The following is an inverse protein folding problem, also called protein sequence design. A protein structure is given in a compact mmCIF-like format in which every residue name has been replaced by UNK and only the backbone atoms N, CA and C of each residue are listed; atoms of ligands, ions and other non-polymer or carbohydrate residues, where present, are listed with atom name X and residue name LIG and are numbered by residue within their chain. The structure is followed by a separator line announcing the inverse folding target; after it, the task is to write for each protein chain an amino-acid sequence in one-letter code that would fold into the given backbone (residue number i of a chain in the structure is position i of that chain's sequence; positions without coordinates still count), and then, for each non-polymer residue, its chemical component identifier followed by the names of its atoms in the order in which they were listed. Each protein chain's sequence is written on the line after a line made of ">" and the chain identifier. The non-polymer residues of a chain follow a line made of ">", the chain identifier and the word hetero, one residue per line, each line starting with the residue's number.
data_IF_117588096083
#
_entry.id   IF_117588096083
#
_cell.length_a   1.000
_cell.length_b   1.000
_cell.length_c   1.000
_cell.angle_alpha   90.00
_cell.angle_beta   90.00
_cell.angle_gamma   90.00
#
_symmetry.space_group_name_H-M   'P 1'
#
loop_
_entity.id
_entity.type
_entity.pdbx_description
1 polymer ?
#
# COMPACT_ATOMS: atom_id res chain seq x y z
N UNK A 1 -22.32 -17.53 -6.63
CA UNK A 1 -21.33 -17.22 -6.85
C UNK A 1 -21.85 -15.32 -6.99
N UNK A 2 -21.11 -14.53 -6.09
CA UNK A 2 -21.69 -13.01 -6.88
C UNK A 2 -20.39 -13.21 -7.78
N UNK A 3 -20.87 -12.04 -8.56
CA UNK A 3 -19.78 -11.36 -9.56
C UNK A 3 -18.44 -11.29 -9.09
N UNK A 4 -17.07 -11.82 -9.66
CA UNK A 4 -16.19 -11.42 -8.91
C UNK A 4 -15.91 -9.60 -9.92
N UNK A 5 -15.63 -9.22 -9.42
CA UNK A 5 -15.27 -7.49 -9.99
C UNK A 5 -14.52 -7.10 -9.35
N UNK A 6 -13.17 -6.05 -10.36
CA UNK A 6 -12.16 -5.55 -9.52
C UNK A 6 -12.18 -5.18 -8.71
N UNK A 7 -13.40 -4.65 -7.97
CA UNK A 7 -13.55 -3.61 -6.72
C UNK A 7 -14.01 -4.86 -5.49
N UNK A 8 -14.34 -6.18 -6.25
CA UNK A 8 -14.65 -7.25 -5.13
C UNK A 8 -13.12 -7.81 -5.06
N UNK A 9 -12.24 -8.33 -6.08
CA UNK A 9 -11.00 -8.58 -6.04
C UNK A 9 -10.18 -8.23 -5.39
N UNK A 10 -9.84 -7.02 -5.42
CA UNK A 10 -8.86 -5.67 -4.81
C UNK A 10 -9.04 -4.95 -3.71
N UNK A 11 -10.31 -4.59 -3.20
CA UNK A 11 -10.57 -4.13 -2.43
C UNK A 11 -11.60 -4.37 -0.99
N UNK A 12 -12.44 -5.34 -1.87
CA UNK A 12 -13.95 -5.89 -0.95
C UNK A 12 -13.78 -7.54 -0.27
N UNK A 13 -12.89 -8.23 -0.83
CA UNK A 13 -12.77 -9.50 -0.02
C UNK A 13 -11.89 -9.47 1.08
N UNK A 14 -12.37 -10.17 2.33
CA UNK A 14 -12.03 -9.80 3.56
C UNK A 14 -10.22 -9.81 3.44
N UNK A 15 -9.88 -10.61 2.89
CA UNK A 15 -8.13 -10.76 2.68
C UNK A 15 -7.57 -10.04 2.00
N UNK A 16 -8.33 -8.93 1.28
CA UNK A 16 -7.13 -7.70 0.42
C UNK A 16 -7.80 -6.92 1.54
N UNK A 17 -8.74 -6.93 2.00
CA UNK A 17 -9.41 -5.53 2.96
C UNK A 17 -8.39 -5.76 4.07
N UNK A 18 -7.62 -6.98 4.72
CA UNK A 18 -6.42 -6.90 5.73
C UNK A 18 -5.54 -6.18 5.06
N UNK A 19 -4.69 -6.87 4.21
CA UNK A 19 -3.81 -5.91 3.53
C UNK A 19 -4.00 -4.62 3.15
N UNK A 20 -4.84 -3.64 2.94
CA UNK A 20 -5.16 -2.58 2.98
C UNK A 20 -4.98 -2.02 3.88
N UNK A 21 -5.74 -2.47 5.56
CA UNK A 21 -5.80 -2.18 7.19
C UNK A 21 -4.44 -2.25 7.73
N UNK A 22 -3.88 -3.14 7.26
CA UNK A 22 -2.27 -3.10 7.60
C UNK A 22 -1.47 -2.43 7.06
N UNK A 23 -1.39 -1.68 5.55
CA UNK A 23 -1.26 -0.90 5.27
C UNK A 23 -0.72 0.27 5.39
N UNK A 24 -1.89 0.99 6.04
CA UNK A 24 -2.66 1.94 6.65
C UNK A 24 -2.41 1.97 8.16
N UNK A 25 -2.30 0.75 9.04
CA UNK A 25 -1.62 0.98 9.96
C UNK A 25 -0.10 0.76 10.20
N UNK A 26 0.83 0.39 9.52
CA UNK A 26 1.78 0.61 9.34
C UNK A 26 2.38 2.16 8.72
N UNK A 27 1.06 2.68 7.98
CA UNK A 27 1.48 4.12 7.76
C UNK A 27 1.25 5.02 9.24
N UNK A 28 0.70 4.72 10.24
CA UNK A 28 0.45 5.17 11.24
C UNK A 28 -1.06 6.27 11.18
N UNK A 29 -1.69 5.31 10.29
CA UNK A 29 -3.05 6.19 10.16
C UNK A 29 -4.33 5.12 9.90
N UNK A 30 -4.59 4.54 10.64
CA UNK A 30 -5.50 3.49 11.05
C UNK A 30 -6.77 4.19 10.39
N UNK A 31 -7.42 4.10 8.72
CA UNK A 31 -8.75 4.43 8.58
C UNK A 31 -9.42 3.21 7.80
N UNK A 32 -10.58 3.57 7.57
CA UNK A 32 -11.50 2.80 6.79
C UNK A 32 -11.68 3.37 5.15
N UNK A 33 -11.97 2.43 4.31
CA UNK A 33 -11.24 2.65 3.14
C UNK A 33 -12.97 2.61 2.40
N UNK A 34 -13.16 3.42 1.26
CA UNK A 34 -13.95 2.99 0.37
C UNK A 34 -13.93 2.12 -0.63
N UNK A 35 -15.39 1.28 -1.04
CA UNK A 35 -15.42 0.23 -1.72
C UNK A 35 -15.01 0.38 -2.94
N UNK A 36 -14.95 1.24 -3.69
CA UNK A 36 -14.71 1.41 -4.97
C UNK A 36 -13.05 1.63 -5.57
N UNK A 37 -12.16 1.38 -6.37
CA UNK A 37 -10.91 1.62 -6.64
C UNK A 37 -11.00 2.98 -6.64
N UNK A 38 -11.16 3.93 -7.71
CA UNK A 38 -11.04 5.59 -7.82
C UNK A 38 -11.21 6.23 -6.60
N UNK A 39 -12.14 5.96 -5.95
CA UNK A 39 -12.34 6.78 -4.80
C UNK A 39 -11.59 6.41 -3.84
N UNK A 40 -11.09 4.68 -3.10
CA UNK A 40 -10.19 4.32 -2.84
C UNK A 40 -8.63 5.11 -3.28
N UNK A 41 -8.31 5.41 -4.02
CA UNK A 41 -7.24 5.96 -4.57
C UNK A 41 -7.22 7.26 -4.53
N UNK A 42 -8.05 8.09 -4.30
CA UNK A 42 -8.25 9.55 -4.04
C UNK A 42 -8.28 9.65 -2.65
N UNK A 43 -8.64 8.60 -2.10
CA UNK A 43 -8.33 8.81 -0.23
C UNK A 43 -7.33 8.48 0.10
N UNK A 44 -6.59 7.39 -0.34
CA UNK A 44 -5.19 6.86 0.11
C UNK A 44 -4.50 8.14 -0.66
N UNK A 45 -4.26 8.52 -1.48
CA UNK A 45 -3.55 9.94 -2.00
C UNK A 45 -3.40 10.97 -1.30
N UNK A 46 -4.57 11.32 -0.31
CA UNK A 46 -5.43 12.17 0.35
C UNK A 46 -4.86 12.37 2.07
N UNK A 47 -4.23 11.04 2.26
CA UNK A 47 -4.73 10.54 3.72
C UNK A 47 -3.82 11.48 4.62
N UNK A 48 -2.50 12.15 4.06
CA UNK A 48 -2.01 12.80 4.88
C UNK A 48 -1.72 14.70 3.92
N UNK A 49 -2.51 15.64 3.96
CA UNK A 49 -2.31 16.62 3.58
C UNK A 49 -1.24 17.24 4.09
N UNK A 50 -0.45 17.75 2.86
CA UNK A 50 0.70 17.55 2.58
C UNK A 50 1.50 17.80 1.42
N UNK A 51 3.39 18.23 1.42
CA UNK A 51 3.42 18.74 0.20
C UNK A 51 3.65 17.78 -0.94
N UNK A 52 4.08 17.61 -1.99
CA UNK A 52 3.70 16.92 -3.38
C UNK A 52 4.46 15.33 -3.06
N UNK A 53 5.86 15.97 -2.45
CA UNK A 53 6.77 14.88 -2.51
C UNK A 53 5.76 13.37 -1.74
N UNK A 54 4.67 13.66 -0.66
CA UNK A 54 4.11 12.72 0.54
C UNK A 54 3.26 12.24 -0.46
N UNK A 55 2.16 13.29 -1.23
CA UNK A 55 1.39 12.58 -2.09
C UNK A 55 2.62 11.49 -3.53
N UNK A 56 3.37 11.64 -3.45
CA UNK A 56 3.99 10.61 -4.62
C UNK A 56 4.55 9.88 -3.54
N UNK A 57 4.92 9.66 -2.33
CA UNK A 57 5.36 8.60 -1.81
C UNK A 57 3.99 7.56 -1.81
N UNK A 58 2.71 8.62 -0.96
CA UNK A 58 1.29 7.39 -0.77
C UNK A 58 0.98 6.89 -2.27
N UNK A 59 1.31 8.05 -3.41
CA UNK A 59 0.56 7.07 -4.69
C UNK A 59 1.84 6.16 -5.04
N UNK A 60 3.09 6.25 -4.88
CA UNK A 60 3.70 4.57 -5.12
C UNK A 60 3.59 3.93 -4.09
N UNK A 61 3.53 4.24 -3.28
CA UNK A 61 2.69 2.64 -2.08
C UNK A 61 1.49 2.74 -2.33
N UNK A 62 0.11 2.83 -2.77
CA UNK A 62 -1.14 2.64 -3.00
C UNK A 62 -0.53 1.86 -4.66
N UNK A 63 0.10 2.12 -5.27
CA UNK A 63 0.06 0.88 -6.72
C UNK A 63 0.82 0.08 -6.14
N UNK A 64 1.77 -0.12 -5.58
CA UNK A 64 2.92 -0.99 -5.26
C UNK A 64 1.84 -2.36 -4.46
N UNK A 65 0.80 -1.74 -3.62
CA UNK A 65 -0.35 -2.91 -2.94
C UNK A 65 -1.18 -3.01 -3.92
N UNK A 66 -1.72 -2.25 -4.73
CA UNK A 66 -2.71 -3.22 -6.31
C UNK A 66 -1.52 -4.12 -6.91
N UNK A 67 -0.56 -3.33 -7.23
CA UNK A 67 0.28 -4.66 -7.99
C UNK A 67 0.92 -5.69 -7.00
N UNK A 68 1.17 -5.57 -5.69
CA UNK A 68 1.34 -7.11 -5.45
C UNK A 68 0.05 -8.06 -4.63
N UNK A 69 -0.74 -7.07 -4.51
CA UNK A 69 -2.28 -7.78 -4.42
C UNK A 69 -2.44 -8.62 -5.60
N UNK A 70 -3.03 -8.18 -6.64
CA UNK A 70 -2.81 -8.91 -8.09
C UNK A 70 -2.01 -9.87 -8.28
N UNK A 71 -0.32 -9.66 -8.53
CA UNK A 71 0.27 -10.72 -8.40
C UNK A 71 0.45 -12.04 -7.39
N UNK A 72 -0.21 -11.54 -6.14
CA UNK A 72 -0.52 -12.53 -5.43
C UNK A 72 -1.87 -13.48 -5.39
N UNK A 73 -2.76 -12.78 -5.94
CA UNK A 73 -3.69 -13.31 -6.52
C UNK A 73 -3.67 -14.46 -7.67
N UNK A 74 -3.02 -13.54 -8.58
CA UNK A 74 -2.71 -14.56 -10.04
C UNK A 74 -1.79 -15.93 -9.31
N UNK A 75 -0.76 -15.81 -8.68
CA UNK A 75 -0.12 -16.94 -8.05
C UNK A 75 -0.66 -17.69 -7.57
N UNK A 76 -1.70 -17.66 -6.69
CA UNK A 76 -3.39 -18.22 -6.42
C UNK A 76 -3.57 -18.82 -7.34
N UNK A 77 -4.27 -18.68 -8.17
CA UNK A 77 -4.96 -18.76 -9.58
C UNK A 77 -4.45 -20.30 -10.37
N UNK A 78 -3.11 -19.76 -10.80
CA UNK A 78 -2.20 -20.37 -11.65
C UNK A 78 -0.89 -20.99 -11.25
N UNK A 79 -0.51 -20.97 -9.83
CA UNK A 79 0.52 -21.57 -9.48
C UNK A 79 -0.02 -22.24 -8.28
N UNK A 80 -1.04 -22.11 -8.11
CA UNK A 80 -1.65 -23.08 -6.75
C UNK A 80 -0.88 -22.53 -5.46
N UNK A 81 -0.51 -21.29 -5.11
CA UNK A 81 0.17 -21.21 -4.35
C UNK A 81 -0.89 -20.27 -3.20
N UNK A 82 -0.43 -20.39 -1.63
CA UNK A 82 -1.37 -20.42 -0.66
C UNK A 82 -1.62 -18.76 -1.05
N UNK A 83 -2.38 -18.06 -0.31
CA UNK A 83 -2.36 -16.16 -0.27
C UNK A 83 -2.17 -16.39 1.52
N UNK A 84 -1.09 -15.36 1.48
CA UNK A 84 -0.32 -15.02 2.81
C UNK A 84 -0.39 -13.14 2.72
N UNK A 85 -1.66 -12.68 3.41
CA UNK A 85 -1.79 -11.92 3.71
C UNK A 85 -0.46 -10.75 3.86
N UNK A 86 0.23 -11.53 5.32
CA UNK A 86 1.31 -10.48 5.96
C UNK A 86 2.77 -10.75 5.06
N UNK A 87 2.82 -11.64 4.47
CA UNK A 87 4.12 -11.62 3.30
C UNK A 87 3.41 -10.82 2.54
N UNK A 88 2.62 -10.67 1.68
CA UNK A 88 2.25 -9.72 0.93
C UNK A 88 1.89 -8.36 1.04
N UNK A 89 2.13 -8.21 2.55
CA UNK A 89 2.12 -6.65 2.96
C UNK A 89 3.68 -6.26 3.16
N UNK A 90 4.66 -7.16 3.60
CA UNK A 90 6.12 -7.02 3.62
C UNK A 90 6.80 -7.26 2.09
N UNK A 91 6.07 -7.79 0.70
CA UNK A 91 6.62 -7.47 -0.40
C UNK A 91 5.76 -5.75 -1.05
N UNK A 92 5.36 -5.69 -0.23
CA UNK A 92 4.24 -4.10 -0.66
C UNK A 92 5.48 -3.16 0.02
N UNK A 93 5.64 -3.13 1.54
CA UNK A 93 6.50 -2.27 1.86
C UNK A 93 7.96 -2.00 0.98
N UNK A 94 8.52 -3.04 0.54
CA UNK A 94 9.75 -3.61 0.08
C UNK A 94 9.96 -3.10 -1.37
N UNK A 95 8.69 -3.31 -2.32
CA UNK A 95 8.28 -2.87 -3.65
C UNK A 95 8.29 -1.01 -3.59
N UNK A 96 7.61 -0.76 -2.45
CA UNK A 96 7.18 0.68 -2.76
C UNK A 96 8.67 1.49 -2.36
N UNK A 97 9.45 0.57 -1.35
CA UNK A 97 10.98 1.47 -1.01
C UNK A 97 11.35 1.26 -2.31
N UNK A 98 11.78 -0.02 -3.44
CA UNK A 98 12.74 -0.16 -4.45
C UNK A 98 12.58 0.94 -5.48
N UNK A 99 11.15 1.50 -5.49
CA UNK A 99 10.46 2.10 -6.42
C UNK A 99 10.61 3.58 -6.67
N UNK A 100 10.81 4.01 -4.98
CA UNK A 100 11.26 5.31 -4.14
C UNK A 100 12.68 5.56 -4.74
N UNK A 101 13.32 4.72 -3.72
CA UNK A 101 14.89 4.69 -4.17
C UNK A 101 15.33 4.88 -5.60
N UNK A 102 14.67 4.09 -6.23
CA UNK A 102 14.85 4.67 -7.24
C UNK A 102 14.37 5.20 -8.93
N UNK A 103 13.56 6.29 -7.99
CA UNK A 103 12.53 7.18 -9.10
C UNK A 103 12.84 8.36 -7.89
N UNK A 104 12.82 8.56 -6.60
CA UNK A 104 12.96 10.21 -6.30
C UNK A 104 14.75 10.23 -5.66
N UNK A 105 14.60 11.32 -6.47
CA UNK A 105 15.94 11.69 -6.18
C UNK A 105 16.66 12.21 -4.80
N UNK A 106 15.78 12.58 -4.22
CA UNK A 106 15.89 13.04 -2.31
C UNK A 106 15.30 11.71 -1.40
N UNK A 107 14.80 10.66 -1.88
CA UNK A 107 14.95 9.81 -1.27
C UNK A 107 16.29 8.94 -0.40
N UNK A 108 16.33 9.03 0.81
CA UNK A 108 17.25 8.48 1.51
C UNK A 108 16.67 7.52 2.61
N UNK A 109 15.52 7.40 2.84
CA UNK A 109 15.25 6.44 4.04
C UNK A 109 16.09 5.18 3.47
N UNK A 110 16.27 4.70 4.76
CA UNK A 110 16.75 3.34 4.86
C UNK A 110 15.25 2.35 4.74
N UNK A 111 15.67 0.98 4.21
CA UNK A 111 14.43 -0.23 4.47
C UNK A 111 13.96 -0.12 5.83
N UNK A 112 15.07 -0.12 6.48
CA UNK A 112 14.58 -0.25 8.13
C UNK A 112 13.79 0.63 8.37
N UNK A 113 13.94 2.09 8.13
CA UNK A 113 13.29 2.99 8.76
C UNK A 113 12.29 3.23 8.07
N UNK A 114 12.14 3.04 6.47
CA UNK A 114 11.01 2.47 6.17
C UNK A 114 9.80 1.42 6.34
N UNK A 115 10.18 0.51 7.18
CA UNK A 115 9.49 -0.48 7.94
C UNK A 115 9.17 0.31 9.15
N UNK A 116 10.18 0.63 10.23
CA UNK A 116 9.83 0.84 11.14
C UNK A 116 9.21 2.25 11.70
N UNK A 117 9.62 3.31 10.38
CA UNK A 117 9.26 5.09 10.87
C UNK A 117 8.74 5.62 9.61
N UNK A 118 7.75 5.13 8.62
CA UNK A 118 7.48 5.44 7.00
C UNK A 118 6.92 7.11 7.13
N UNK A 119 6.46 7.32 8.11
CA UNK A 119 5.88 8.90 8.58
C UNK A 119 7.34 10.09 8.48
N UNK A 120 8.13 9.19 9.42
CA UNK A 120 9.81 10.24 9.00
C UNK A 120 10.57 10.42 7.94
N UNK A 121 10.47 9.26 7.35
CA UNK A 121 10.93 8.61 6.08
C UNK A 121 10.10 9.86 4.93
N UNK A 122 8.77 9.77 5.30
CA UNK A 122 8.25 10.95 4.22
C UNK A 122 8.45 12.48 4.94
N UNK A 123 9.10 12.81 5.93
CA UNK A 123 9.57 13.74 6.73
C UNK A 123 8.29 14.67 7.42
N UNK A 124 7.75 13.78 7.90
CA UNK A 124 6.47 14.06 8.97
C UNK A 124 6.78 14.13 10.49
N UNK A 125 7.85 13.76 10.68
CA UNK A 125 8.00 13.33 12.39
C UNK A 125 7.68 14.23 13.30
N UNK A 126 7.33 15.12 12.64
CA UNK A 126 7.61 16.72 13.83
C UNK A 126 5.86 17.33 14.25
N UNK A 127 4.86 16.50 13.97
CA UNK A 127 3.54 16.90 14.09
C UNK A 127 2.32 15.88 14.77
N UNK A 128 3.36 15.54 15.87
CA UNK A 128 2.73 14.84 17.21
C UNK A 128 3.41 15.32 18.71
#
# INVERSE_FOLDING_TARGET
>A
GSTETEDHVLFNCPIQSSVWTDIVRWLGIPIAFAEEGYEHFQMFKGLISSRAKVKDILIITWLSTVHSIWKARNDMIFNHVGFNWEKVVDEIKISAWKILKASAKDFSCSLYDWNSNPLECMGMGRML
#
